data_IF_928414521984
#
_entry.id   IF_928414521984
#
_cell.length_a   1.000
_cell.length_b   1.000
_cell.length_c   1.000
_cell.angle_alpha   90.00
_cell.angle_beta   90.00
_cell.angle_gamma   90.00
#
_symmetry.space_group_name_H-M   'P 1'
#
loop_
_entity.id
_entity.type
_entity.pdbx_description
1 polymer ?
#
# COMPACT_ATOMS: atom_id res chain seq x y z
N UNK A 1 -18.50 7.89 16.19
CA UNK A 1 -16.92 8.44 15.77
C UNK A 1 -16.56 7.12 14.45
N UNK A 2 -15.54 7.53 13.51
CA UNK A 2 -15.10 6.47 12.62
C UNK A 2 -13.44 6.67 12.69
N UNK A 3 -12.88 5.37 13.20
CA UNK A 3 -11.62 5.40 13.83
C UNK A 3 -10.65 4.42 12.92
N UNK A 4 -9.59 4.35 12.92
CA UNK A 4 -8.74 2.84 12.54
C UNK A 4 -7.47 4.19 11.67
N UNK A 5 -6.44 2.71 11.37
CA UNK A 5 -5.31 3.47 11.15
C UNK A 5 -5.23 3.85 9.66
N UNK A 6 -4.40 4.73 9.20
CA UNK A 6 -4.34 5.48 7.72
C UNK A 6 -4.53 4.90 7.22
N UNK A 7 -4.72 5.37 5.51
CA UNK A 7 -5.19 4.52 4.33
C UNK A 7 -6.44 3.26 4.28
N UNK A 8 -7.15 3.24 5.62
CA UNK A 8 -8.24 2.15 5.04
C UNK A 8 -9.50 2.77 4.76
N UNK A 9 -9.63 3.61 3.97
CA UNK A 9 -10.71 4.20 3.40
C UNK A 9 -11.88 4.85 4.42
N UNK A 10 -11.10 5.26 5.58
CA UNK A 10 -12.70 5.82 6.54
C UNK A 10 -13.05 7.16 5.79
N UNK A 11 -12.54 7.90 5.08
CA UNK A 11 -13.29 9.35 4.29
C UNK A 11 -13.68 8.79 3.16
N UNK A 12 -13.35 7.97 2.78
CA UNK A 12 -14.66 7.55 1.59
C UNK A 12 -15.79 6.02 1.91
N UNK A 13 -16.03 5.95 2.74
CA UNK A 13 -16.70 5.33 3.56
C UNK A 13 -17.95 6.67 4.48
N UNK A 14 -17.21 7.84 4.82
CA UNK A 14 -17.66 8.58 5.55
C UNK A 14 -18.57 9.71 4.05
N UNK A 15 -17.80 9.86 2.98
CA UNK A 15 -18.36 10.80 1.99
C UNK A 15 -19.25 9.30 0.79
N UNK A 16 -19.06 8.15 1.13
CA UNK A 16 -20.67 6.86 0.32
C UNK A 16 -21.77 7.43 1.67
N UNK A 17 -21.63 7.41 2.52
CA UNK A 17 -22.68 8.04 4.01
C UNK A 17 -23.40 8.91 3.43
N UNK A 18 -22.57 10.34 3.39
CA UNK A 18 -23.01 11.55 3.23
C UNK A 18 -24.18 11.94 1.54
N UNK A 19 -23.05 10.87 0.90
CA UNK A 19 -23.77 10.95 -1.30
C UNK A 19 -23.24 12.51 -1.29
N UNK A 20 -22.24 12.62 -0.61
CA UNK A 20 -21.54 14.26 -1.33
C UNK A 20 -19.89 14.26 -1.10
N UNK A 21 -18.73 14.45 -1.49
CA UNK A 21 -17.34 14.62 -1.25
C UNK A 21 -17.30 15.20 -0.11
N UNK A 22 -17.45 15.23 1.37
CA UNK A 22 -17.46 15.75 2.33
C UNK A 22 -16.24 15.74 3.32
N UNK A 23 -15.55 14.84 2.77
CA UNK A 23 -13.52 14.94 3.20
C UNK A 23 -12.78 14.41 2.41
N UNK A 24 -11.79 15.01 2.30
CA UNK A 24 -11.07 14.75 1.77
C UNK A 24 -10.40 12.97 1.97
N UNK A 25 -10.12 12.37 0.35
CA UNK A 25 -9.71 11.15 0.21
C UNK A 25 -8.73 11.30 -0.70
N UNK A 26 -7.54 10.22 -0.36
CA UNK A 26 -6.56 9.96 -1.40
C UNK A 26 -5.86 9.02 -0.65
N UNK A 27 -4.75 8.30 -1.96
CA UNK A 27 -3.86 7.12 -1.59
C UNK A 27 -2.80 7.08 -0.48
N UNK A 28 -2.61 8.27 0.00
CA UNK A 28 -1.19 8.62 1.00
C UNK A 28 -2.11 8.88 2.67
N UNK A 29 -0.97 8.21 3.22
CA UNK A 29 -1.25 8.52 4.52
C UNK A 29 -0.93 9.73 4.89
N UNK A 30 -2.34 10.21 5.92
CA UNK A 30 -2.15 11.47 6.48
C UNK A 30 -3.12 12.23 5.51
N UNK A 31 -3.88 12.38 4.75
CA UNK A 31 -4.76 12.87 3.93
C UNK A 31 -5.44 13.86 4.64
N UNK A 32 -6.24 12.86 5.84
CA UNK A 32 -6.94 13.72 7.16
C UNK A 32 -6.75 13.99 7.70
N UNK A 33 -5.88 15.80 7.54
CA UNK A 33 -5.05 16.38 8.68
C UNK A 33 -5.10 16.65 10.13
N UNK A 34 -6.64 16.60 10.47
CA UNK A 34 -7.44 17.25 11.80
C UNK A 34 -8.70 16.47 11.90
N UNK A 35 -9.68 16.31 13.10
CA UNK A 35 -10.36 15.93 13.26
C UNK A 35 -11.44 16.96 12.47
N UNK A 36 -12.42 16.24 12.19
CA UNK A 36 -13.60 17.33 11.41
C UNK A 36 -14.61 16.43 11.52
N UNK A 37 -16.30 17.09 11.93
CA UNK A 37 -17.48 17.15 12.23
C UNK A 37 -18.25 17.08 10.82
N UNK A 38 -18.65 16.04 10.41
CA UNK A 38 -19.44 16.32 9.36
C UNK A 38 -21.37 15.25 9.35
N UNK A 39 -21.84 16.61 9.00
CA UNK A 39 -23.48 16.12 9.35
C UNK A 39 -23.92 15.58 8.10
N UNK A 40 -24.47 14.31 8.74
CA UNK A 40 -25.09 13.49 7.66
C UNK A 40 -27.04 14.70 7.96
N UNK A 41 -27.93 13.52 7.04
CA UNK A 41 -29.00 13.58 7.02
C UNK A 41 -30.01 13.71 8.34
N UNK A 42 -30.35 14.45 9.08
CA UNK A 42 -31.30 14.33 10.10
C UNK A 42 -30.11 15.00 11.01
N UNK A 43 -30.66 14.31 12.59
CA UNK A 43 -29.68 15.32 14.21
C UNK A 43 -28.18 14.69 13.67
N UNK A 44 -27.82 13.63 12.70
CA UNK A 44 -26.23 12.85 12.90
C UNK A 44 -25.73 13.60 12.33
N UNK A 45 -23.94 13.12 13.28
CA UNK A 45 -22.82 14.16 13.38
C UNK A 45 -22.18 12.94 13.11
N UNK A 46 -21.04 12.61 12.52
CA UNK A 46 -20.02 11.68 12.20
C UNK A 46 -18.72 13.06 12.18
N UNK A 47 -17.78 12.31 13.31
CA UNK A 47 -16.37 13.05 13.23
C UNK A 47 -15.59 12.24 12.97
N UNK A 48 -14.87 12.69 11.86
CA UNK A 48 -14.07 12.01 11.08
C UNK A 48 -12.46 12.43 11.60
N UNK A 49 -11.35 11.00 12.32
CA UNK A 49 -10.50 11.25 12.90
C UNK A 49 -8.92 10.80 11.47
N UNK A 50 -8.05 11.69 11.81
CA UNK A 50 -6.79 11.11 11.06
C UNK A 50 -6.51 9.74 11.63
N UNK A 51 -6.01 8.51 10.92
CA UNK A 51 -5.55 7.56 11.26
C UNK A 51 -4.19 7.75 12.02
N UNK A 52 -4.41 6.80 13.41
CA UNK A 52 -3.36 7.00 14.28
C UNK A 52 -2.70 5.45 14.12
N UNK A 53 -1.24 5.83 14.32
CA UNK A 53 -0.59 4.61 14.19
C UNK A 53 0.44 4.27 15.29
N UNK A 54 0.99 3.50 16.28
CA UNK A 54 1.64 3.64 17.49
C UNK A 54 3.15 4.17 16.76
N UNK A 55 4.07 5.03 17.75
CA UNK A 55 4.99 5.36 17.30
C UNK A 55 6.29 4.46 16.72
N UNK A 56 6.25 3.03 17.69
CA UNK A 56 6.71 2.28 17.25
C UNK A 56 6.13 0.89 16.97
N UNK A 57 6.77 0.14 16.16
CA UNK A 57 6.04 -1.46 16.35
C UNK A 57 7.62 -2.16 17.04
N UNK A 58 6.95 -2.82 17.67
CA UNK A 58 7.77 -4.25 18.59
C UNK A 58 7.77 -5.73 17.12
N UNK A 59 7.01 -5.18 16.70
CA UNK A 59 6.29 -6.84 15.87
C UNK A 59 6.59 -6.11 14.27
N UNK A 60 7.76 -6.29 14.05
CA UNK A 60 8.50 -6.34 12.34
C UNK A 60 7.29 -6.89 11.50
N UNK A 61 6.93 -8.06 11.37
CA UNK A 61 5.57 -8.55 11.05
C UNK A 61 4.48 -7.72 10.89
N UNK A 62 3.99 -6.76 11.54
CA UNK A 62 2.77 -5.46 11.90
C UNK A 62 3.66 -4.54 11.05
N UNK A 63 4.69 -4.37 11.61
CA UNK A 63 4.97 -3.29 10.78
C UNK A 63 5.27 -3.47 9.04
N UNK A 64 5.89 -4.54 8.78
CA UNK A 64 5.20 -5.01 7.56
C UNK A 64 3.92 -4.79 6.98
N UNK A 65 3.26 -5.34 7.42
CA UNK A 65 1.62 -5.45 6.82
C UNK A 65 1.39 -4.18 6.63
N UNK A 66 1.88 -3.09 7.81
CA UNK A 66 0.94 -1.94 7.73
C UNK A 66 1.97 -1.22 6.35
N UNK A 67 3.22 -1.48 6.69
CA UNK A 67 3.59 -0.77 4.97
C UNK A 67 3.43 -0.95 3.90
N UNK A 68 2.51 -2.52 3.41
CA UNK A 68 2.28 -3.79 3.01
C UNK A 68 0.63 -2.33 1.78
N UNK A 69 0.29 -2.17 2.89
CA UNK A 69 -1.60 -1.29 3.17
C UNK A 69 -1.16 0.16 2.66
N UNK A 70 -0.07 0.78 2.59
CA UNK A 70 -0.16 1.85 2.79
C UNK A 70 -0.41 3.04 4.20
N UNK A 71 -0.65 2.30 5.38
CA UNK A 71 -0.68 2.84 6.32
C UNK A 71 0.55 3.85 6.92
N UNK A 72 2.02 3.29 6.62
CA UNK A 72 3.10 3.84 6.73
C UNK A 72 3.64 5.13 5.50
N UNK A 73 3.78 5.86 5.37
CA UNK A 73 4.81 6.58 4.85
C UNK A 73 6.44 5.72 4.10
N UNK A 74 6.17 5.90 2.37
CA UNK A 74 6.90 5.56 1.73
C UNK A 74 8.39 5.82 2.15
N UNK A 75 8.76 7.45 2.63
CA UNK A 75 9.47 7.59 2.76
C UNK A 75 10.36 6.98 4.35
N UNK A 76 10.30 6.34 5.41
CA UNK A 76 10.56 5.63 6.40
C UNK A 76 10.78 4.39 5.94
N UNK A 77 10.50 3.81 5.13
CA UNK A 77 11.47 2.47 4.40
C UNK A 77 12.02 2.39 3.31
N UNK A 78 13.02 1.47 3.04
CA UNK A 78 13.49 1.56 2.26
C UNK A 78 12.66 0.87 0.56
N UNK A 79 12.27 1.61 -0.10
CA UNK A 79 11.20 0.94 -0.92
C UNK A 79 11.31 -0.69 -1.50
N UNK A 80 12.72 -0.33 -1.88
CA UNK A 80 13.50 -1.83 -2.91
C UNK A 80 13.24 -3.02 -1.69
N UNK A 81 13.62 -2.47 -0.91
CA UNK A 81 13.75 -3.45 0.54
C UNK A 81 12.35 -4.04 1.00
N UNK A 82 11.18 -3.08 0.60
CA UNK A 82 9.87 -3.19 1.00
C UNK A 82 9.15 -4.01 0.04
N UNK A 83 9.84 -3.84 -1.66
CA UNK A 83 9.20 -4.54 -2.75
C UNK A 83 10.25 -6.46 -2.47
N UNK A 84 11.25 -6.34 -2.40
CA UNK A 84 11.35 -7.31 -2.13
C UNK A 84 10.61 -8.36 -0.94
N UNK A 85 10.69 -8.15 0.12
CA UNK A 85 9.85 -8.74 1.02
C UNK A 85 8.06 -8.99 0.99
N UNK A 86 7.88 -7.88 -0.15
CA UNK A 86 6.35 -8.36 -0.70
C UNK A 86 6.45 -9.25 -1.11
N UNK A 87 7.18 -9.49 -2.10
CA UNK A 87 7.31 -10.76 -3.58
C UNK A 87 7.72 -11.70 -2.47
N UNK A 88 8.78 -12.14 -1.44
CA UNK A 88 8.70 -13.30 -0.71
C UNK A 88 7.53 -13.85 -0.14
N UNK A 89 6.61 -13.26 0.17
CA UNK A 89 5.40 -13.41 1.35
C UNK A 89 4.30 -13.60 -0.07
N UNK A 90 4.40 -12.77 -1.52
CA UNK A 90 3.48 -13.52 -2.28
C UNK A 90 3.14 -14.53 -2.93
N UNK A 91 4.89 -14.60 -3.08
CA UNK A 91 5.36 -15.93 -3.34
C UNK A 91 5.16 -17.26 -2.36
N UNK A 92 5.19 -17.23 -1.04
CA UNK A 92 4.19 -18.15 -0.25
C UNK A 92 3.15 -18.32 -0.12
N UNK A 93 2.19 -16.56 -0.65
CA UNK A 93 0.95 -17.03 0.06
C UNK A 93 0.03 -17.14 -1.19
N UNK A 94 0.44 -16.87 -2.24
CA UNK A 94 -0.31 -16.67 -3.44
C UNK A 94 0.62 -16.67 -5.00
N UNK A 95 1.50 -17.20 -5.01
CA UNK A 95 2.18 -17.77 -5.98
C UNK A 95 2.06 -17.20 -7.51
N UNK A 96 0.47 -18.25 -7.98
CA UNK A 96 -0.21 -18.39 -8.73
C UNK A 96 -0.82 -16.22 -9.27
N UNK A 97 -0.99 -16.12 -8.41
CA UNK A 97 -1.47 -14.32 -8.68
C UNK A 97 0.01 -13.75 -9.02
N UNK A 98 1.25 -13.81 -8.62
CA UNK A 98 1.95 -13.37 -8.73
C UNK A 98 2.61 -13.55 -10.29
N UNK A 99 2.59 -15.14 -10.34
CA UNK A 99 3.01 -15.50 -11.70
C UNK A 99 2.06 -14.85 -12.82
N UNK A 100 0.01 -14.66 -12.75
CA UNK A 100 -0.36 -14.80 -13.50
C UNK A 100 -0.28 -12.71 -13.91
N UNK A 101 -0.39 -12.36 -12.86
CA UNK A 101 0.14 -10.67 -12.83
C UNK A 101 0.67 -10.37 -13.86
N UNK A 102 2.44 -10.98 -13.93
CA UNK A 102 3.49 -10.83 -14.57
C UNK A 102 3.79 -11.19 -15.57
N UNK A 103 2.55 -12.46 -15.87
CA UNK A 103 3.30 -13.32 -16.98
C UNK A 103 4.38 -14.06 -16.80
N UNK A 104 4.44 -14.78 -15.82
CA UNK A 104 5.75 -15.03 -15.67
C UNK A 104 5.29 -16.85 -15.50
N UNK A 105 6.36 -17.67 -16.72
CA UNK A 105 6.10 -19.34 -16.34
C UNK A 105 6.73 -19.77 -15.12
N UNK A 106 7.39 -19.12 -14.52
CA UNK A 106 7.95 -19.68 -12.90
C UNK A 106 8.08 -18.42 -12.15
N UNK A 107 8.68 -19.19 -11.04
CA UNK A 107 9.05 -18.07 -9.92
C UNK A 107 10.37 -18.52 -9.59
N UNK A 108 11.30 -16.96 -9.58
CA UNK A 108 12.98 -17.53 -9.19
C UNK A 108 12.62 -18.61 -7.81
N UNK A 109 13.76 -18.93 -7.47
CA UNK A 109 14.18 -19.47 -6.20
C UNK A 109 14.46 -18.15 -5.03
N UNK A 110 15.14 -17.32 -5.41
CA UNK A 110 15.08 -15.97 -4.60
C UNK A 110 14.12 -14.83 -4.59
N UNK A 111 13.74 -14.20 -4.25
CA UNK A 111 12.40 -13.02 -4.28
C UNK A 111 13.31 -12.05 -5.18
N UNK A 112 14.70 -11.65 -4.86
CA UNK A 112 15.44 -10.90 -5.98
C UNK A 112 15.08 -11.26 -7.46
N UNK A 113 15.42 -13.04 -7.73
CA UNK A 113 15.27 -13.45 -9.17
C UNK A 113 13.87 -13.03 -9.34
N UNK A 114 12.80 -13.03 -9.14
CA UNK A 114 11.49 -12.91 -9.10
C UNK A 114 11.44 -11.79 -9.24
N UNK A 115 11.59 -10.87 -8.58
CA UNK A 115 11.74 -9.36 -8.67
C UNK A 115 12.42 -8.85 -10.11
N UNK A 116 13.30 -9.18 -10.41
CA UNK A 116 14.44 -9.36 -11.52
C UNK A 116 13.03 -9.80 -12.61
N UNK A 117 12.95 -10.84 -12.73
CA UNK A 117 12.24 -11.70 -13.98
C UNK A 117 10.90 -10.64 -14.22
N UNK A 118 10.27 -9.89 -13.20
CA UNK A 118 9.14 -8.89 -13.67
C UNK A 118 9.98 -7.71 -14.21
N UNK A 119 10.90 -7.13 -13.70
CA UNK A 119 11.47 -6.20 -14.62
C UNK A 119 11.76 -6.34 -15.77
N UNK A 120 12.35 -6.90 -16.09
CA UNK A 120 12.47 -7.52 -17.54
C UNK A 120 11.02 -7.75 -18.24
N UNK A 121 10.53 -8.42 -17.64
CA UNK A 121 8.99 -8.68 -18.28
C UNK A 121 8.21 -7.17 -18.81
N UNK A 122 8.44 -6.00 -17.59
CA UNK A 122 7.32 -4.85 -17.91
C UNK A 122 8.78 -4.30 -17.94
N UNK A 123 9.87 -4.05 -19.53
CA UNK A 123 11.02 -3.40 -20.00
C UNK A 123 11.22 -2.42 -18.71
N UNK A 124 11.29 -2.74 -17.19
CA UNK A 124 11.92 -1.53 -16.79
C UNK A 124 13.50 -1.59 -16.65
N UNK A 125 14.36 -0.99 -17.24
CA UNK A 125 15.65 -1.16 -17.87
C UNK A 125 16.03 0.36 -17.47
N UNK A 126 17.17 0.21 -17.13
CA UNK A 126 17.99 1.52 -17.12
C UNK A 126 19.19 1.29 -18.08
N UNK A 127 20.17 2.45 -18.41
CA UNK A 127 20.86 2.58 -19.29
C UNK A 127 21.64 1.36 -19.20
N UNK A 128 22.89 0.83 -20.07
CA UNK A 128 23.49 -0.30 -19.84
C UNK A 128 22.90 -1.53 -19.44
N UNK A 129 21.57 -1.65 -19.65
CA UNK A 129 20.87 -3.01 -19.11
C UNK A 129 21.24 -3.43 -17.88
N UNK A 130 20.86 -2.39 -16.75
CA UNK A 130 20.88 -2.53 -15.34
C UNK A 130 19.08 -2.28 -15.20
N UNK A 131 18.54 -3.16 -14.16
CA UNK A 131 16.96 -3.00 -13.78
C UNK A 131 16.89 -1.81 -12.99
N UNK A 132 15.89 -0.92 -13.03
CA UNK A 132 15.54 -0.49 -12.03
C UNK A 132 14.33 -0.76 -11.11
N UNK A 133 15.08 -0.88 -9.88
CA UNK A 133 14.59 -1.98 -8.83
C UNK A 133 13.32 -1.56 -8.21
N UNK A 134 13.91 -0.10 -7.50
CA UNK A 134 12.85 1.16 -6.95
C UNK A 134 11.21 0.89 -8.04
N UNK A 135 11.46 1.44 -9.25
CA UNK A 135 10.75 1.11 -10.10
C UNK A 135 9.68 -0.29 -10.34
N UNK A 136 10.56 -1.13 -10.26
CA UNK A 136 10.09 -2.22 -10.23
C UNK A 136 9.43 -2.37 -8.69
N UNK A 137 9.84 -2.53 -7.54
CA UNK A 137 8.70 -2.35 -6.34
C UNK A 137 7.71 -1.64 -6.11
N UNK A 138 8.11 -0.21 -7.01
CA UNK A 138 6.58 0.57 -6.63
C UNK A 138 6.00 0.39 -7.62
N UNK A 139 5.96 -0.60 -8.36
CA UNK A 139 4.86 -1.10 -9.43
C UNK A 139 4.09 -2.38 -8.61
N UNK A 140 5.17 -3.04 -7.92
CA UNK A 140 4.49 -4.55 -7.08
C UNK A 140 3.99 -3.86 -6.26
N UNK A 141 4.18 -3.18 -5.46
CA UNK A 141 3.42 -2.43 -4.17
C UNK A 141 2.10 -1.44 -4.51
N UNK A 142 2.15 -1.17 -5.56
CA UNK A 142 0.69 -0.67 -6.20
C UNK A 142 -0.05 -1.55 -7.28
N UNK A 143 0.32 -2.29 -7.58
CA UNK A 143 -0.91 -3.51 -8.20
C UNK A 143 -1.18 -4.27 -7.29
N UNK A 144 -1.12 -4.67 -6.33
CA UNK A 144 -1.65 -5.21 -5.22
C UNK A 144 -1.98 -4.68 -4.45
#
# INVERSE_FOLDING_TARGET
MIVGVPNVGKSSLINKLTGRKSTQTGDRPGVTKGKQWVRLKGNLELLDTPGILWPKFEDQKIALNLAFTRAIKDEILDIDTLGLKFIEKMSEIEPEKLKARYKLDSLGEEPLETMEMIGRKRGFILGRNELDYTRIAKTVLNEF
#
